data_IF_942435220151
#
_entry.id   IF_942435220151
#
_cell.length_a   1.000
_cell.length_b   1.000
_cell.length_c   1.000
_cell.angle_alpha   90.00
_cell.angle_beta   90.00
_cell.angle_gamma   90.00
#
_symmetry.space_group_name_H-M   'P 1'
#
loop_
_entity.id
_entity.type
_entity.pdbx_description
1 polymer ?
#
# COMPACT_ATOMS: atom_id res chain seq x y z
N UNK A 1 1.59 -13.66 -3.73
CA UNK A 1 2.22 -12.62 -3.42
C UNK A 1 1.01 -11.15 -3.35
N UNK A 2 1.95 -10.18 -2.08
CA UNK A 2 0.78 -8.92 -1.93
C UNK A 2 0.95 -8.47 -3.11
N UNK A 3 1.54 -7.90 -4.06
CA UNK A 3 0.61 -7.83 -5.42
C UNK A 3 -0.02 -8.09 -6.01
N UNK A 4 -0.17 -9.67 -6.28
CA UNK A 4 -1.62 -10.72 -6.17
C UNK A 4 -2.72 -10.44 -5.56
N UNK A 5 -2.18 -9.86 -3.95
CA UNK A 5 -3.20 -9.77 -3.39
C UNK A 5 -3.72 -8.36 -3.63
N UNK A 6 -3.14 -7.15 -4.20
CA UNK A 6 -3.18 -5.95 -4.07
C UNK A 6 -4.09 -5.70 -5.23
N UNK A 7 -3.80 -6.53 -6.90
CA UNK A 7 -4.63 -6.34 -7.79
C UNK A 7 -5.67 -7.36 -7.25
N UNK A 8 -5.97 -8.49 -6.71
CA UNK A 8 -7.21 -9.45 -6.54
C UNK A 8 -8.64 -8.26 -5.37
N UNK A 9 -7.64 -7.35 -4.84
CA UNK A 9 -8.60 -6.85 -3.84
C UNK A 9 -9.30 -5.44 -4.94
N UNK A 10 -8.26 -4.88 -5.55
CA UNK A 10 -8.79 -4.00 -6.34
C UNK A 10 -9.58 -4.34 -7.38
N UNK A 11 -9.25 -5.18 -7.97
CA UNK A 11 -10.32 -5.58 -9.06
C UNK A 11 -11.92 -6.16 -8.76
N UNK A 12 -11.72 -6.36 -7.45
CA UNK A 12 -13.19 -6.76 -7.14
C UNK A 12 -13.64 -5.41 -6.42
N UNK A 13 -13.02 -4.10 -6.48
CA UNK A 13 -14.06 -3.20 -5.78
C UNK A 13 -14.72 -2.36 -6.35
N UNK A 14 -15.97 -2.13 -5.87
CA UNK A 14 -17.08 -0.82 -7.11
C UNK A 14 -16.55 0.67 -7.44
N UNK A 15 -15.15 1.02 -6.26
CA UNK A 15 -14.65 2.16 -7.01
C UNK A 15 -13.27 2.00 -6.41
N UNK A 16 -12.40 3.41 -6.57
CA UNK A 16 -10.97 3.22 -5.83
C UNK A 16 -10.71 3.44 -4.71
N UNK A 17 -11.68 4.12 -3.92
CA UNK A 17 -12.06 4.43 -2.49
C UNK A 17 -11.97 3.67 -1.71
N UNK A 18 -13.15 2.73 -1.97
CA UNK A 18 -13.43 1.06 -1.58
C UNK A 18 -12.60 0.20 -1.80
N UNK A 19 -11.58 0.27 -2.61
CA UNK A 19 -10.99 -0.58 -3.05
C UNK A 19 -9.49 -0.11 -2.03
N UNK A 20 -9.25 1.05 -1.65
CA UNK A 20 -7.87 1.31 -0.69
C UNK A 20 -8.44 1.10 0.67
N UNK A 21 -10.01 1.23 0.72
CA UNK A 21 -10.44 0.98 2.39
C UNK A 21 -10.19 -0.43 2.40
N UNK A 22 -10.79 -1.19 1.33
CA UNK A 22 -10.58 -3.05 1.95
C UNK A 22 -9.42 -3.71 1.69
N UNK A 23 -8.37 -2.92 0.90
CA UNK A 23 -7.18 -3.14 0.68
C UNK A 23 -6.67 -3.16 2.39
N UNK A 24 -6.52 -2.47 2.82
CA UNK A 24 -6.02 -2.19 4.31
C UNK A 24 -6.20 -3.09 5.09
N UNK A 25 -8.01 -2.89 5.17
CA UNK A 25 -9.13 -3.85 6.12
C UNK A 25 -8.53 -5.52 5.90
N UNK A 26 -8.65 -5.79 4.82
CA UNK A 26 -8.00 -7.25 3.96
C UNK A 26 -6.03 -7.47 4.48
N UNK A 27 -5.39 -6.42 4.59
CA UNK A 27 -3.91 -6.33 5.25
C UNK A 27 -3.97 -6.81 6.67
N UNK A 28 -5.01 -6.38 7.36
CA UNK A 28 -4.99 -6.26 9.31
C UNK A 28 -5.41 -7.94 9.11
N UNK A 29 -6.50 -8.17 8.42
CA UNK A 29 -6.50 -9.85 8.70
C UNK A 29 -5.74 -10.80 8.16
N UNK A 30 -4.90 -10.57 7.54
CA UNK A 30 -4.24 -11.18 6.82
C UNK A 30 -3.19 -11.44 7.56
N UNK A 31 -2.64 -9.76 8.76
CA UNK A 31 -1.61 -10.16 9.01
C UNK A 31 -1.96 -10.58 10.81
N UNK A 32 -3.31 -10.68 11.33
CA UNK A 32 -4.04 -11.82 12.15
C UNK A 32 -3.85 -12.51 11.92
N UNK A 33 -4.62 -13.42 11.14
CA UNK A 33 -4.72 -14.75 10.10
C UNK A 33 -3.18 -15.75 10.39
N UNK A 34 -2.05 -14.63 10.07
CA UNK A 34 -0.84 -15.55 9.74
C UNK A 34 0.32 -15.01 11.04
N UNK A 35 -0.62 -14.87 12.53
CA UNK A 35 0.02 -14.54 13.86
C UNK A 35 1.25 -13.32 13.78
N UNK A 36 1.09 -12.33 12.89
CA UNK A 36 1.46 -11.05 12.42
C UNK A 36 2.84 -11.64 11.67
N UNK A 37 3.29 -12.68 10.98
CA UNK A 37 4.33 -13.12 9.96
C UNK A 37 3.90 -12.55 8.93
N UNK A 38 3.40 -12.78 8.50
CA UNK A 38 2.89 -12.18 6.67
C UNK A 38 2.40 -10.80 6.89
N UNK A 39 3.71 -9.53 6.80
CA UNK A 39 3.55 -8.27 6.35
C UNK A 39 3.93 -8.22 5.06
N UNK A 40 4.97 -7.04 4.68
CA UNK A 40 5.66 -6.62 3.52
C UNK A 40 7.09 -7.36 3.19
N UNK A 41 6.93 -8.40 2.79
CA UNK A 41 8.82 -9.19 2.75
C UNK A 41 9.57 -8.40 2.19
N UNK A 42 9.04 -7.42 0.98
CA UNK A 42 10.05 -7.00 0.35
C UNK A 42 10.67 -5.62 0.88
N UNK A 43 9.56 -4.88 1.41
CA UNK A 43 10.44 -4.18 2.74
C UNK A 43 11.25 -4.26 3.56
N UNK A 44 11.14 -5.46 4.45
CA UNK A 44 12.20 -5.86 5.10
C UNK A 44 13.30 -6.50 4.54
N UNK A 45 13.12 -7.24 3.16
CA UNK A 45 14.57 -7.06 2.87
C UNK A 45 14.85 -6.07 2.49
N UNK A 46 14.15 -4.91 1.72
CA UNK A 46 14.89 -3.11 1.09
C UNK A 46 15.41 -2.83 3.05
N UNK A 47 14.92 -2.75 3.97
CA UNK A 47 15.70 -2.34 5.02
C UNK A 47 17.22 -2.69 5.59
N UNK A 48 17.21 -4.52 5.05
CA UNK A 48 18.44 -5.03 5.64
C UNK A 48 19.46 -4.81 4.47
N UNK A 49 18.92 -4.82 3.59
CA UNK A 49 20.31 -5.24 2.24
C UNK A 49 20.76 -3.60 1.50
N UNK A 50 19.65 -2.46 1.78
CA UNK A 50 20.01 -1.29 0.93
C UNK A 50 21.54 -0.82 1.40
N UNK A 51 21.83 -1.04 1.93
CA UNK A 51 23.93 -0.47 2.12
C UNK A 51 24.69 -1.60 1.92
N UNK A 52 24.03 -2.74 2.02
CA UNK A 52 25.07 -4.19 1.54
C UNK A 52 25.08 -4.77 0.48
N UNK A 53 23.95 -4.76 -0.16
CA UNK A 53 24.03 -6.03 -1.47
C UNK A 53 22.90 -5.13 -2.22
N UNK A 54 23.94 -4.52 -3.10
CA UNK A 54 23.52 -3.81 -4.22
C UNK A 54 22.22 -4.78 -5.27
N UNK A 55 22.43 -5.72 -5.88
CA UNK A 55 21.67 -6.53 -6.72
C UNK A 55 20.19 -6.37 -5.40
N UNK A 56 20.00 -7.04 -4.47
CA UNK A 56 19.10 -7.08 -3.87
C UNK A 56 18.19 -5.70 -3.71
N UNK A 57 18.73 -5.21 -3.52
CA UNK A 57 18.30 -3.21 -3.35
C UNK A 57 17.77 -2.75 -4.61
N UNK A 58 18.24 -3.17 -5.73
CA UNK A 58 17.65 -2.84 -7.03
C UNK A 58 16.61 -3.73 -7.15
N UNK A 59 16.64 -4.81 -7.05
CA UNK A 59 15.05 -5.88 -7.40
C UNK A 59 13.99 -5.47 -6.32
N UNK A 60 14.37 -4.73 -4.90
CA UNK A 60 13.48 -4.18 -4.30
C UNK A 60 13.07 -3.06 -4.70
N UNK A 61 13.68 -2.11 -5.36
CA UNK A 61 13.49 -0.93 -5.89
C UNK A 61 12.30 -0.88 -7.00
N UNK A 62 12.59 -2.07 -7.92
CA UNK A 62 11.86 -2.83 -9.15
C UNK A 62 10.62 -2.90 -8.62
N UNK A 63 10.92 -3.39 -7.91
CA UNK A 63 9.10 -3.97 -6.93
C UNK A 63 8.44 -3.10 -6.51
N UNK A 64 8.94 -2.03 -5.56
CA UNK A 64 8.22 -0.93 -4.93
C UNK A 64 7.73 -0.12 -6.55
N UNK A 65 8.22 0.24 -7.19
CA UNK A 65 8.32 0.76 -8.39
C UNK A 65 7.33 0.46 -9.33
N UNK A 66 7.13 -0.83 -9.63
CA UNK A 66 5.56 -1.51 -10.23
C UNK A 66 4.88 -1.40 -9.40
N UNK A 67 4.54 -1.54 -8.35
CA UNK A 67 3.42 -1.02 -7.47
C UNK A 67 2.77 0.23 -7.45
N UNK A 68 3.92 1.37 -7.24
CA UNK A 68 3.80 2.94 -7.57
C UNK A 68 2.72 2.77 -9.26
N UNK A 69 3.42 2.21 -10.06
CA UNK A 69 3.17 2.20 -11.27
C UNK A 69 2.02 1.87 -11.34
N UNK A 70 1.71 0.28 -11.02
CA UNK A 70 0.01 -0.04 -10.81
C UNK A 70 -0.91 0.46 -10.49
N UNK A 71 -0.35 1.41 -9.10
CA UNK A 71 -1.46 2.43 -8.70
C UNK A 71 -1.48 3.89 -8.89
N UNK A 72 -0.76 4.56 -9.45
CA UNK A 72 -0.91 5.35 -10.39
C UNK A 72 -2.01 5.47 -11.24
N UNK A 73 -1.56 4.26 -12.31
CA UNK A 73 -2.46 3.91 -13.40
C UNK A 73 -3.74 3.74 -13.24
N UNK A 74 -4.43 3.57 -12.05
CA UNK A 74 -5.68 3.03 -11.11
C UNK A 74 -5.94 4.23 -11.06
N UNK A 75 -5.08 5.17 -9.94
CA UNK A 75 -5.99 6.45 -9.69
C UNK A 75 -6.13 7.27 -10.86
N UNK A 76 -4.97 7.10 -12.14
CA UNK A 76 -5.48 7.64 -13.24
C UNK A 76 -6.83 7.84 -13.84
N UNK A 77 -7.30 6.36 -13.94
CA UNK A 77 -8.29 5.59 -14.58
C UNK A 77 -9.58 6.32 -13.37
N UNK A 78 -9.01 6.42 -12.25
CA UNK A 78 -10.39 6.57 -11.36
C UNK A 78 -10.57 8.39 -11.33
N UNK A 79 -9.64 9.29 -11.88
CA UNK A 79 -10.03 10.37 -12.37
C UNK A 79 -9.05 11.30 -11.97
N UNK A 80 -7.62 11.03 -11.15
CA UNK A 80 -6.87 11.91 -10.79
C UNK A 80 -5.80 12.22 -11.54
N UNK A 81 -5.60 13.65 -11.52
CA UNK A 81 -4.21 13.69 -12.21
C UNK A 81 -2.68 13.19 -11.94
N UNK A 82 -2.01 12.72 -13.05
CA UNK A 82 -1.53 11.65 -13.46
C UNK A 82 0.11 11.82 -12.04
N UNK A 83 0.24 13.25 -12.52
CA UNK A 83 1.31 13.49 -11.02
C UNK A 83 1.00 13.19 -9.50
N UNK A 84 -0.28 13.88 -9.52
CA UNK A 84 -1.07 13.29 -7.96
C UNK A 84 -1.40 12.18 -8.10
N UNK A 85 -1.45 11.14 -8.97
CA UNK A 85 -1.98 10.00 -8.73
C UNK A 85 -0.99 9.07 -8.27
N UNK A 86 0.51 9.42 -9.11
CA UNK A 86 1.50 9.13 -8.21
C UNK A 86 2.08 9.11 -6.87
N UNK A 87 1.76 11.07 -6.77
CA UNK A 87 2.22 11.01 -5.57
C UNK A 87 1.41 10.24 -4.17
N UNK A 88 0.05 10.17 -4.33
CA UNK A 88 -1.12 9.27 -4.14
C UNK A 88 -0.72 8.06 -3.80
N UNK A 89 0.29 7.60 -5.17
CA UNK A 89 0.39 6.07 -4.99
C UNK A 89 1.69 5.18 -3.94
N UNK A 90 2.52 6.54 -3.61
CA UNK A 90 3.83 6.54 -2.63
C UNK A 90 3.10 6.83 -1.46
N UNK A 91 2.42 7.67 -1.05
CA UNK A 91 1.71 7.87 0.46
C UNK A 91 0.75 6.70 0.64
N UNK A 92 0.03 6.42 -0.22
CA UNK A 92 -0.44 4.61 0.19
C UNK A 92 0.48 3.41 0.63
N UNK A 93 1.57 3.35 -0.01
CA UNK A 93 2.22 2.39 0.31
C UNK A 93 3.19 2.84 1.52
N UNK A 94 3.69 4.27 2.01
CA UNK A 94 4.28 4.80 3.35
C UNK A 94 3.56 4.39 4.28
N UNK A 95 2.40 4.73 4.19
CA UNK A 95 1.11 4.04 5.14
C UNK A 95 1.01 2.85 5.55
N UNK A 96 0.74 1.74 4.38
CA UNK A 96 0.63 0.60 4.40
C UNK A 96 2.14 -0.25 5.45
N UNK A 97 3.18 0.35 5.28
CA UNK A 97 4.58 -0.26 5.38
C UNK A 97 4.88 -0.14 7.07
N UNK A 98 4.34 1.78 6.87
CA UNK A 98 4.34 2.21 8.38
C UNK A 98 3.71 1.58 9.78
N UNK A 99 2.36 1.27 8.92
CA UNK A 99 1.38 0.16 9.45
C UNK A 99 1.93 -0.69 10.02
N UNK A 100 1.82 -1.97 8.82
CA UNK A 100 2.96 -2.94 9.22
C UNK A 100 4.05 -3.01 10.41
N UNK A 101 5.07 -2.25 10.38
CA UNK A 101 6.03 -2.09 11.23
C UNK A 101 5.30 -2.05 12.98
N UNK A 102 4.53 -0.89 12.85
CA UNK A 102 4.02 -0.69 14.09
C UNK A 102 2.83 -1.92 14.68
N UNK A 103 1.72 -2.41 13.42
CA UNK A 103 1.23 -3.85 14.21
C UNK A 103 1.98 -4.72 14.24
N UNK A 104 2.99 -5.25 14.12
CA UNK A 104 4.42 -6.28 14.00
C UNK A 104 4.44 -6.11 15.67
N UNK A 105 5.30 -5.18 15.90
CA UNK A 105 5.96 -4.78 17.28
C UNK A 105 4.83 -4.54 18.04
N UNK A 106 3.52 -4.22 18.19
CA UNK A 106 2.55 -3.90 18.97
C UNK A 106 2.08 -4.68 18.95
N UNK A 107 1.44 -6.41 17.57
CA UNK A 107 1.11 -7.56 17.37
C UNK A 107 -0.65 -6.81 17.84
N UNK A 108 -1.22 -6.20 17.44
CA UNK A 108 -2.22 -4.71 16.95
C UNK A 108 -2.02 -4.75 15.96
N UNK A 109 -3.48 -5.12 15.23
CA UNK A 109 -4.27 -4.12 13.91
C UNK A 109 -4.61 -2.65 13.96
N UNK A 110 -4.44 -1.87 14.90
CA UNK A 110 -5.01 -0.73 14.88
C UNK A 110 -4.13 0.40 14.08
N UNK A 111 -3.13 0.43 13.92
CA UNK A 111 -1.87 1.05 12.85
C UNK A 111 -2.67 1.05 11.70
N UNK A 112 -3.15 -0.11 11.21
CA UNK A 112 -3.80 -0.62 9.60
C UNK A 112 -5.12 0.06 9.91
N UNK A 113 -5.88 0.46 10.90
CA UNK A 113 -7.01 0.58 11.03
C UNK A 113 -6.70 2.20 10.87
N UNK A 114 -5.99 2.90 11.53
CA UNK A 114 -5.96 4.01 11.28
C UNK A 114 -5.39 4.67 10.14
N UNK A 115 -4.15 4.17 9.59
CA UNK A 115 -3.67 4.16 8.22
C UNK A 115 -4.91 3.51 6.56
N UNK A 116 -5.83 2.67 7.06
CA UNK A 116 -6.51 2.77 5.98
C UNK A 116 -7.73 4.13 6.27
N UNK A 117 -8.10 4.40 7.10
CA UNK A 117 -8.69 5.79 7.50
C UNK A 117 -8.03 6.80 6.90
N UNK A 118 -7.06 7.37 7.04
CA UNK A 118 -6.43 8.34 6.37
C UNK A 118 -6.27 8.25 4.57
N UNK A 119 -5.84 6.88 4.05
CA UNK A 119 -5.48 6.78 2.93
C UNK A 119 -6.89 6.79 2.53
N UNK A 120 -7.45 6.26 2.95
CA UNK A 120 -9.47 6.94 2.18
C UNK A 120 -9.54 8.02 2.35
N UNK A 121 -9.13 9.11 2.97
CA UNK A 121 -9.19 10.65 3.28
C UNK A 121 -8.74 11.20 2.31
N UNK A 122 -7.10 10.91 1.70
CA UNK A 122 -6.03 11.33 0.86
C UNK A 122 -7.05 10.89 -0.53
N UNK A 123 -7.58 9.21 -1.07
CA UNK A 123 -8.01 9.12 -2.15
C UNK A 123 -9.23 10.03 -2.49
N UNK A 124 -9.95 10.87 -1.20
CA UNK A 124 -10.93 11.17 -1.52
C UNK A 124 -10.96 12.85 -1.96
N UNK A 125 -10.08 13.29 -1.50
CA UNK A 125 -9.55 14.47 -1.45
C UNK A 125 -8.61 14.95 -3.11
N UNK A 126 -8.07 13.51 -3.19
CA UNK A 126 -7.38 13.48 -4.57
C UNK A 126 -8.44 13.59 -5.70
N UNK A 127 -9.88 13.00 -5.92
CA UNK A 127 -11.17 13.03 -6.74
C UNK A 127 -11.84 14.47 -6.71
N UNK A 128 -11.78 15.00 -5.13
CA UNK A 128 -12.18 16.36 -5.09
C UNK A 128 -11.77 17.63 -6.03
N UNK A 129 -10.81 17.61 -6.24
CA UNK A 129 -9.79 18.58 -6.45
C UNK A 129 -9.66 18.98 -8.10
N UNK A 130 -10.78 18.36 -8.59
CA UNK A 130 -11.19 18.96 -10.18
C UNK A 130 -12.17 19.60 -10.44
N UNK A 131 -12.65 20.10 -9.56
CA UNK A 131 -14.01 20.92 -9.28
C UNK A 131 -13.24 22.50 -9.32
#
# INVERSE_FOLDING_TARGET
>A
MYFELFELIMDNADDYVSGVRDFFAGAALTLEATDYADACPTATVALEVASTNEPLRRATAEVFESWIAGATERGTAAGIPADRARALAIELIALLEGAFVLCRAARSTEALAVAGARATESVREALADDL
#
